data_IF_606987409871
#
_entry.id   IF_606987409871
#
_cell.length_a   1.000
_cell.length_b   1.000
_cell.length_c   1.000
_cell.angle_alpha   90.00
_cell.angle_beta   90.00
_cell.angle_gamma   90.00
#
_symmetry.space_group_name_H-M   'P 1'
#
loop_
_entity.id
_entity.type
_entity.pdbx_description
1 polymer ?
#
# COMPACT_ATOMS: atom_id res chain seq x y z
N UNK A 1 -23.47 -48.86 -12.86
CA UNK A 1 -23.07 -49.03 -11.34
C UNK A 1 -21.47 -48.61 -12.13
N UNK A 2 -20.62 -47.67 -11.41
CA UNK A 2 -19.54 -47.12 -11.61
C UNK A 2 -19.19 -46.55 -13.02
N UNK A 3 -19.36 -44.83 -11.84
CA UNK A 3 -18.78 -43.89 -13.18
C UNK A 3 -18.83 -42.62 -12.33
N UNK A 4 -18.04 -42.06 -11.51
CA UNK A 4 -18.00 -41.21 -10.83
C UNK A 4 -16.39 -41.09 -9.40
N UNK A 5 -15.52 -40.49 -10.73
CA UNK A 5 -14.54 -40.25 -10.17
C UNK A 5 -13.24 -39.20 -10.47
N UNK A 6 -13.89 -38.70 -11.65
CA UNK A 6 -12.76 -37.56 -12.10
C UNK A 6 -13.06 -36.35 -11.82
N UNK A 7 -14.43 -35.65 -10.75
CA UNK A 7 -14.45 -34.33 -10.38
C UNK A 7 -13.82 -33.97 -9.33
N UNK A 8 -12.99 -34.62 -8.31
CA UNK A 8 -12.11 -34.05 -7.28
C UNK A 8 -11.09 -33.74 -7.26
N UNK A 9 -10.32 -34.22 -8.04
CA UNK A 9 -8.91 -33.93 -8.16
C UNK A 9 -8.35 -31.94 -8.33
N UNK A 10 -9.55 -31.42 -8.92
CA UNK A 10 -9.43 -29.90 -9.15
C UNK A 10 -9.79 -29.33 -7.60
N UNK A 11 -10.80 -29.87 -7.16
CA UNK A 11 -11.17 -28.77 -6.00
C UNK A 11 -10.17 -29.38 -4.47
N UNK A 12 -9.60 -30.19 -5.22
CA UNK A 12 -8.81 -30.88 -4.21
C UNK A 12 -7.27 -30.15 -3.83
N UNK A 13 -7.03 -29.62 -4.97
CA UNK A 13 -5.78 -28.87 -5.41
C UNK A 13 -5.86 -27.85 -4.87
N UNK A 14 -7.39 -26.84 -5.13
CA UNK A 14 -7.48 -25.69 -4.54
C UNK A 14 -8.07 -26.22 -2.34
N UNK A 15 -8.15 -26.84 -2.54
CA UNK A 15 -8.44 -26.84 -1.27
C UNK A 15 -7.24 -27.20 -0.42
N UNK A 16 -6.14 -27.58 -0.61
CA UNK A 16 -4.58 -27.51 0.09
C UNK A 16 -3.83 -26.61 -0.01
N UNK A 17 -4.08 -25.27 -0.61
CA UNK A 17 -3.84 -24.08 -0.02
C UNK A 17 -4.08 -23.59 1.16
N UNK A 18 -4.03 -24.42 2.34
CA UNK A 18 -3.93 -23.91 3.67
C UNK A 18 -3.23 -22.74 3.45
N UNK A 19 -3.21 -21.71 3.64
CA UNK A 19 -2.25 -20.64 3.76
C UNK A 19 -1.81 -20.38 4.82
N UNK A 20 -0.06 -21.28 5.47
CA UNK A 20 0.49 -21.28 6.61
C UNK A 20 -0.56 -20.15 7.69
N UNK A 21 -0.69 -21.01 8.84
CA UNK A 21 -1.30 -19.79 9.57
C UNK A 21 0.00 -18.68 9.74
N UNK A 22 -0.19 -17.37 9.32
CA UNK A 22 0.66 -16.00 9.45
C UNK A 22 0.84 -16.01 11.10
N UNK A 23 1.57 -17.04 11.80
CA UNK A 23 2.25 -16.96 13.40
C UNK A 23 3.12 -15.82 13.34
N UNK A 24 2.78 -14.45 13.11
CA UNK A 24 2.91 -13.06 13.33
C UNK A 24 2.54 -12.81 14.81
N UNK A 25 3.35 -13.59 15.52
CA UNK A 25 3.04 -13.44 16.98
C UNK A 25 3.34 -12.06 17.83
N UNK A 26 2.87 -10.98 17.04
CA UNK A 26 2.90 -9.64 17.17
C UNK A 26 1.48 -8.96 16.68
N UNK A 27 0.69 -8.90 17.91
CA UNK A 27 -0.65 -8.07 17.48
C UNK A 27 -0.02 -6.70 17.13
N UNK A 28 -0.40 -6.13 16.08
CA UNK A 28 -0.47 -4.98 15.73
C UNK A 28 -0.44 -4.19 17.34
N UNK A 29 -1.60 -4.41 17.79
CA UNK A 29 -1.94 -3.79 18.99
C UNK A 29 -0.39 -3.25 19.97
N UNK A 30 0.11 -4.59 20.55
CA UNK A 30 1.46 -4.71 21.12
C UNK A 30 2.67 -3.84 20.58
N UNK A 31 2.88 -4.06 19.46
CA UNK A 31 3.55 -2.83 18.54
C UNK A 31 3.30 -1.62 19.09
N UNK A 32 2.29 -1.26 19.09
CA UNK A 32 1.41 0.35 18.91
C UNK A 32 1.64 0.49 20.06
N UNK A 33 1.02 -0.45 21.21
CA UNK A 33 1.00 -0.42 22.86
C UNK A 33 2.77 -0.32 23.41
N UNK A 34 3.56 -0.71 22.90
CA UNK A 34 5.13 -0.59 23.14
C UNK A 34 5.53 0.39 22.62
N UNK A 35 5.57 0.76 21.51
CA UNK A 35 5.66 1.98 20.88
C UNK A 35 5.37 3.44 21.90
N UNK A 36 3.81 3.51 22.36
CA UNK A 36 3.08 4.30 23.19
C UNK A 36 3.83 4.23 24.89
N UNK A 37 4.84 3.13 25.02
CA UNK A 37 4.93 3.09 26.34
C UNK A 37 6.53 3.86 26.31
N UNK A 38 7.18 3.40 25.13
CA UNK A 38 8.49 3.98 24.84
C UNK A 38 8.90 5.81 24.84
N UNK A 39 7.66 5.91 24.06
CA UNK A 39 7.71 7.61 23.73
C UNK A 39 7.15 8.09 25.14
N UNK A 40 6.19 7.49 26.03
CA UNK A 40 5.75 8.07 27.46
C UNK A 40 6.96 7.65 28.45
N UNK A 41 7.78 6.78 28.64
CA UNK A 41 8.63 6.33 29.12
C UNK A 41 10.03 7.14 29.04
N UNK A 42 10.10 7.76 27.85
CA UNK A 42 11.34 8.69 27.57
C UNK A 42 11.36 10.06 27.67
N UNK A 43 9.95 10.24 27.07
CA UNK A 43 9.48 11.65 27.80
C UNK A 43 9.47 11.54 29.59
N UNK A 44 9.17 10.85 30.36
CA UNK A 44 9.00 11.13 31.39
C UNK A 44 11.06 11.12 32.29
N UNK A 45 11.46 10.34 31.68
CA UNK A 45 12.92 10.32 31.90
C UNK A 45 13.87 11.70 31.27
N UNK A 46 12.98 12.08 30.36
CA UNK A 46 13.64 13.37 30.09
C UNK A 46 13.24 14.62 31.13
N UNK A 47 11.97 14.73 31.29
CA UNK A 47 11.50 15.39 32.27
C UNK A 47 11.99 15.05 33.36
N UNK A 48 12.28 13.98 33.91
CA UNK A 48 13.18 13.96 35.51
C UNK A 48 14.24 14.66 35.15
N UNK A 49 15.21 14.36 34.08
CA UNK A 49 16.39 14.83 34.20
C UNK A 49 16.40 16.26 33.96
N UNK A 50 15.42 16.96 33.14
CA UNK A 50 15.43 18.56 33.01
C UNK A 50 15.21 19.15 34.27
N UNK A 51 13.98 18.47 35.13
CA UNK A 51 14.12 18.85 36.63
C UNK A 51 15.15 19.10 37.65
N UNK A 52 16.12 17.86 37.15
CA UNK A 52 17.68 17.30 38.18
C UNK A 52 18.40 18.78 37.98
N UNK A 53 18.74 19.02 36.35
CA UNK A 53 19.57 20.08 36.03
C UNK A 53 19.06 21.03 36.78
N UNK A 54 17.53 21.39 36.22
CA UNK A 54 17.05 22.89 37.10
C UNK A 54 17.51 22.96 38.23
N UNK A 55 17.20 21.85 39.12
CA UNK A 55 17.28 22.08 41.08
C UNK A 55 18.34 22.26 41.22
N UNK A 56 19.52 21.61 40.26
CA UNK A 56 21.08 21.87 40.84
C UNK A 56 21.67 22.72 40.53
N UNK A 57 20.93 23.61 39.08
CA UNK A 57 21.14 24.60 38.79
C UNK A 57 20.48 26.36 39.54
N UNK A 58 19.26 25.99 40.20
CA UNK A 58 18.51 26.94 40.82
C UNK A 58 19.25 26.99 42.42
N UNK A 59 19.82 25.82 43.24
CA UNK A 59 20.52 25.35 44.37
C UNK A 59 21.25 26.46 44.34
N UNK A 60 22.64 26.39 43.16
CA UNK A 60 23.38 26.90 43.72
C UNK A 60 23.40 28.55 43.79
N UNK A 61 22.33 29.26 42.64
CA UNK A 61 21.84 30.61 42.66
C UNK A 61 20.98 30.94 44.05
N UNK A 62 20.37 30.21 44.80
CA UNK A 62 19.53 30.39 46.29
C UNK A 62 20.61 30.30 46.92
N UNK A 63 21.42 29.26 47.06
CA UNK A 63 22.41 29.66 48.27
C UNK A 63 23.25 30.73 48.12
N UNK A 64 23.75 31.39 46.96
CA UNK A 64 24.61 32.42 47.15
C UNK A 64 23.45 33.78 47.28
N UNK A 65 22.17 33.97 46.86
CA UNK A 65 20.97 34.97 47.50
C UNK A 65 21.08 34.36 49.00
N UNK A 66 21.11 33.92 49.63
CA UNK A 66 21.03 33.46 51.18
C UNK A 66 21.60 34.19 51.94
N UNK A 67 23.23 33.44 51.25
CA UNK A 67 23.92 34.29 52.04
C UNK A 67 23.90 35.64 51.67
N UNK A 68 24.19 35.96 50.84
CA UNK A 68 24.15 37.72 50.64
C UNK A 68 23.10 38.18 51.30
N UNK A 69 21.19 37.58 51.24
CA UNK A 69 20.62 38.45 52.23
C UNK A 69 21.09 38.47 53.74
N UNK A 70 21.49 36.87 54.48
CA UNK A 70 21.90 36.98 55.18
C UNK A 70 22.89 37.81 56.28
N UNK A 71 23.56 37.62 55.45
CA UNK A 71 25.34 38.56 55.70
C UNK A 71 24.59 40.00 56.51
N UNK A 72 23.91 40.73 55.73
CA UNK A 72 23.67 42.11 56.97
C UNK A 72 23.20 41.32 58.18
N UNK A 73 21.95 40.86 58.18
CA UNK A 73 21.35 39.94 60.09
C UNK A 73 22.90 39.27 60.75
N UNK A 74 23.29 38.31 60.38
CA UNK A 74 24.78 38.17 61.03
C UNK A 74 25.31 39.07 61.25
N UNK A 75 26.17 40.26 60.42
CA UNK A 75 26.45 41.25 61.22
C UNK A 75 25.91 41.83 62.11
N UNK A 76 24.71 42.52 62.40
CA UNK A 76 23.91 43.08 63.54
C UNK A 76 24.00 41.81 64.49
N UNK A 77 23.90 40.54 64.60
CA UNK A 77 24.08 40.13 65.66
C UNK A 77 25.20 39.79 66.44
N UNK A 78 26.67 39.86 65.28
CA UNK A 78 28.01 40.04 65.54
C UNK A 78 28.33 41.73 66.56
N UNK A 79 27.65 42.19 66.31
CA UNK A 79 27.46 43.48 66.44
C UNK A 79 26.87 43.55 68.49
N UNK A 80 25.69 43.06 68.13
CA UNK A 80 25.27 42.61 69.65
C UNK A 80 26.03 41.78 70.37
N UNK A 81 26.79 40.79 70.00
CA UNK A 81 27.61 40.19 70.85
C UNK A 81 28.85 40.79 71.28
N UNK A 82 29.36 42.07 70.47
CA UNK A 82 30.44 42.14 70.51
C UNK A 82 30.11 43.42 71.45
N UNK A 83 28.75 44.58 71.85
CA UNK A 83 29.04 45.09 73.02
C UNK A 83 28.72 44.51 74.47
N UNK A 84 28.78 43.18 74.44
CA UNK A 84 28.60 42.39 75.81
C UNK A 84 29.94 41.72 76.07
N UNK A 85 30.44 41.32 77.09
CA UNK A 85 31.63 40.61 77.74
C UNK A 85 31.13 38.81 77.24
N UNK A 86 32.41 38.17 76.52
CA UNK A 86 32.21 37.09 76.19
C UNK A 86 31.49 36.20 77.56
N UNK A 87 31.51 36.24 78.65
CA UNK A 87 30.55 35.32 79.59
C UNK A 87 28.77 36.09 79.61
N UNK A 88 28.38 37.00 78.81
CA UNK A 88 27.07 36.95 78.76
C UNK A 88 26.75 36.87 77.21
N UNK A 89 27.57 35.84 76.55
CA UNK A 89 27.17 36.04 74.93
C UNK A 89 26.04 34.53 74.99
N UNK A 90 26.23 33.85 75.84
CA UNK A 90 25.22 32.43 76.09
C UNK A 90 23.65 33.29 76.24
N UNK A 91 23.32 33.86 77.01
CA UNK A 91 22.59 34.91 77.57
C UNK A 91 21.66 35.81 76.30
N UNK A 92 22.58 36.45 75.82
CA UNK A 92 22.40 37.57 74.37
C UNK A 92 21.65 36.82 73.50
N UNK A 93 22.70 34.83 73.00
CA UNK A 93 21.99 34.45 71.97
C UNK A 93 20.39 34.07 72.57
N UNK A 94 20.22 33.50 73.57
CA UNK A 94 18.72 33.06 74.31
C UNK A 94 18.27 34.19 74.01
N UNK A 95 18.41 35.17 74.18
CA UNK A 95 17.25 36.97 74.43
C UNK A 95 17.00 36.71 72.87
N UNK A 96 18.27 36.87 71.65
CA UNK A 96 18.07 37.03 70.49
C UNK A 96 17.20 36.19 69.77
N UNK A 97 17.50 34.72 69.74
CA UNK A 97 16.37 33.33 69.10
C UNK A 97 15.32 33.36 69.87
N UNK A 98 14.91 33.61 70.65
CA UNK A 98 13.45 34.41 70.94
C UNK A 98 12.38 35.26 70.28
N UNK A 99 13.50 36.50 68.98
CA UNK A 99 13.16 37.40 68.88
C UNK A 99 13.15 37.10 67.17
N UNK A 100 13.82 36.29 66.75
CA UNK A 100 14.38 34.97 65.00
C UNK A 100 13.31 34.21 64.98
N UNK A 101 13.31 33.79 64.10
CA UNK A 101 12.20 32.68 63.43
C UNK A 101 12.79 31.44 63.34
N UNK A 102 14.32 31.48 63.00
CA UNK A 102 15.40 30.29 63.38
C UNK A 102 16.39 30.35 64.36
N UNK A 103 16.63 29.33 65.01
CA UNK A 103 17.32 29.22 66.33
C UNK A 103 18.67 29.98 65.89
N UNK A 104 19.19 30.09 66.91
CA UNK A 104 20.76 30.91 66.86
C UNK A 104 21.47 30.40 68.09
N UNK A 105 23.09 30.01 67.78
CA UNK A 105 23.63 29.07 68.46
C UNK A 105 24.93 29.21 68.52
N UNK A 106 25.76 29.39 69.47
CA UNK A 106 27.05 29.64 69.24
C UNK A 106 27.34 28.18 69.94
N UNK A 107 28.43 27.93 68.89
CA UNK A 107 29.18 26.52 69.25
C UNK A 107 30.33 26.21 68.69
N UNK A 108 31.27 25.69 69.68
CA UNK A 108 33.04 25.71 69.64
C UNK A 108 33.04 24.53 68.13
N UNK A 109 33.76 25.42 67.09
CA UNK A 109 34.34 24.69 65.89
C UNK A 109 34.65 22.96 66.03
N UNK A 110 35.28 22.81 66.61
CA UNK A 110 35.65 21.33 66.67
C UNK A 110 34.31 20.11 67.02
N UNK A 111 33.47 20.97 67.70
CA UNK A 111 32.10 20.07 67.65
C UNK A 111 30.92 19.94 66.78
N UNK A 112 31.78 20.47 65.58
CA UNK A 112 30.51 20.81 63.90
C UNK A 112 31.32 19.92 62.85
N UNK A 113 30.78 18.72 62.42
CA UNK A 113 31.38 17.82 61.34
C UNK A 113 30.73 18.41 60.05
N UNK A 114 31.78 19.58 59.96
CA UNK A 114 31.94 20.01 58.56
C UNK A 114 32.76 19.78 57.17
N UNK A 115 32.16 19.90 55.86
CA UNK A 115 32.69 19.57 54.81
C UNK A 115 33.90 20.10 54.69
N UNK A 116 34.95 19.49 53.84
CA UNK A 116 36.05 20.56 53.38
C UNK A 116 35.84 21.68 52.65
N UNK A 117 35.20 22.29 51.75
CA UNK A 117 34.28 23.34 51.57
C UNK A 117 33.75 24.28 52.30
N UNK A 118 33.17 23.47 53.23
CA UNK A 118 33.06 24.58 54.12
C UNK A 118 33.27 25.13 55.63
N UNK A 119 34.64 24.27 56.07
CA UNK A 119 35.99 24.94 56.28
C UNK A 119 36.82 25.79 55.85
N UNK A 120 37.09 25.65 54.47
CA UNK A 120 37.54 26.62 53.61
C UNK A 120 36.83 28.05 53.43
N UNK A 121 35.76 27.94 53.55
CA UNK A 121 34.75 29.00 53.67
C UNK A 121 35.60 29.79 54.78
N UNK A 122 34.63 29.01 55.82
CA UNK A 122 35.22 29.55 57.18
C UNK A 122 35.78 30.40 57.90
N UNK A 123 37.39 29.54 57.40
CA UNK A 123 38.47 30.01 57.84
C UNK A 123 38.91 31.15 56.70
N UNK A 124 38.19 31.77 55.57
CA UNK A 124 38.40 32.44 54.89
C UNK A 124 37.32 33.80 55.64
N UNK A 125 36.65 33.58 56.48
CA UNK A 125 35.36 34.54 56.59
C UNK A 125 33.98 34.39 56.63
N UNK A 126 33.96 34.24 55.19
CA UNK A 126 33.03 33.48 54.65
C UNK A 126 31.91 32.85 55.58
N UNK A 127 30.35 33.05 54.77
CA UNK A 127 29.63 32.02 55.02
C UNK A 127 29.11 30.80 54.35
N UNK A 128 29.35 29.82 55.58
CA UNK A 128 28.86 28.25 55.02
C UNK A 128 27.65 27.75 55.15
N UNK A 129 26.84 27.64 54.15
CA UNK A 129 25.65 26.93 54.29
C UNK A 129 25.70 25.33 53.93
N UNK A 130 25.16 25.05 55.07
CA UNK A 130 24.61 23.25 54.73
C UNK A 130 23.31 23.33 53.90
N UNK A 131 23.40 23.54 52.81
CA UNK A 131 22.37 23.29 52.04
C UNK A 131 21.11 22.34 52.51
N UNK A 132 21.15 20.91 53.07
CA UNK A 132 20.63 20.10 53.27
C UNK A 132 20.26 19.47 54.55
N UNK A 133 20.54 20.75 55.47
CA UNK A 133 20.14 20.99 56.56
C UNK A 133 19.71 22.36 56.86
N UNK A 134 19.81 22.99 56.00
CA UNK A 134 19.24 24.69 55.99
C UNK A 134 20.03 25.54 56.80
N UNK A 135 20.97 25.51 57.20
CA UNK A 135 21.93 25.81 58.34
C UNK A 135 23.06 26.92 57.54
N UNK A 136 23.07 28.37 57.81
CA UNK A 136 24.08 28.58 57.96
C UNK A 136 25.46 28.62 59.34
N UNK A 137 26.13 29.05 59.17
CA UNK A 137 27.60 28.94 59.70
C UNK A 137 28.17 30.07 59.56
N UNK A 138 28.64 31.16 60.66
CA UNK A 138 29.40 31.61 60.60
C UNK A 138 30.54 31.75 61.71
N UNK A 139 31.92 32.37 61.30
CA UNK A 139 33.02 32.21 62.00
C UNK A 139 32.77 33.34 63.28
N UNK A 140 32.67 33.78 63.96
CA UNK A 140 32.42 34.94 64.57
C UNK A 140 34.38 35.50 65.29
N UNK A 141 34.45 36.98 64.53
CA UNK A 141 35.90 37.51 64.41
C UNK A 141 36.60 37.21 66.19
N UNK A 142 38.00 36.80 66.08
CA UNK A 142 38.34 36.84 67.08
C UNK A 142 38.27 35.91 68.36
N UNK A 143 37.58 34.69 67.90
CA UNK A 143 37.31 33.56 68.48
C UNK A 143 37.12 32.25 67.76
N UNK A 144 37.70 31.35 68.27
CA UNK A 144 37.08 29.60 67.91
C UNK A 144 35.97 29.34 67.82
N UNK A 145 34.63 29.84 68.21
CA UNK A 145 33.50 29.83 68.63
C UNK A 145 32.70 30.34 66.72
N UNK A 146 31.94 29.49 66.01
CA UNK A 146 30.94 29.35 64.96
C UNK A 146 29.71 29.53 65.47
N UNK A 147 28.97 31.29 64.83
CA UNK A 147 27.52 31.12 65.16
C UNK A 147 26.65 30.58 64.09
N UNK A 148 25.87 29.30 64.86
CA UNK A 148 25.11 28.53 63.74
C UNK A 148 23.79 29.01 63.88
N UNK A 149 22.94 29.28 62.50
CA UNK A 149 21.62 30.30 62.28
C UNK A 149 20.63 29.11 61.38
N UNK A 150 19.82 28.76 62.23
CA UNK A 150 19.12 27.53 61.36
C UNK A 150 18.55 26.68 62.15
N UNK A 151 17.56 25.86 61.73
CA UNK A 151 17.35 25.86 60.51
C UNK A 151 16.32 26.89 59.44
N UNK A 152 17.12 27.11 58.55
CA UNK A 152 16.17 28.75 58.07
C UNK A 152 14.71 28.42 57.60
N UNK A 153 14.47 27.14 57.12
CA UNK A 153 13.21 26.38 56.67
C UNK A 153 12.01 25.82 57.89
N UNK A 154 11.26 25.84 58.06
CA UNK A 154 10.47 25.48 59.02
C UNK A 154 9.87 24.18 58.64
N UNK A 155 10.02 23.69 57.68
CA UNK A 155 10.37 21.92 57.15
C UNK A 155 11.30 21.41 57.84
N UNK A 156 12.96 21.92 57.90
CA UNK A 156 13.61 21.62 58.41
C UNK A 156 13.90 20.99 60.06
N UNK A 157 12.72 21.31 60.61
CA UNK A 157 12.55 20.95 62.36
C UNK A 157 12.46 19.76 62.60
N UNK A 158 13.70 19.32 62.80
CA UNK A 158 13.53 17.31 63.57
C UNK A 158 12.79 16.66 64.32
N UNK A 159 12.09 17.77 64.93
CA UNK A 159 10.24 17.24 65.78
C UNK A 159 9.43 16.78 64.72
N UNK A 160 8.89 17.66 63.48
CA UNK A 160 7.97 16.64 62.74
C UNK A 160 7.78 15.42 62.24
N UNK A 161 6.96 15.23 61.65
CA UNK A 161 7.34 13.72 61.36
C UNK A 161 7.53 13.70 60.02
N UNK A 162 8.85 13.03 59.61
CA UNK A 162 9.17 13.06 58.28
C UNK A 162 7.86 12.74 57.16
N UNK A 163 7.03 13.95 56.56
CA UNK A 163 6.44 14.40 55.50
C UNK A 163 7.13 14.40 54.49
N UNK A 164 6.83 14.11 53.38
CA UNK A 164 7.55 14.11 52.11
C UNK A 164 7.64 15.76 52.05
N UNK A 165 8.92 16.14 51.77
CA UNK A 165 8.83 17.70 51.49
C UNK A 165 8.13 18.73 50.39
N UNK A 166 7.29 19.65 51.09
CA UNK A 166 6.55 20.10 50.08
C UNK A 166 6.78 20.45 48.68
N UNK A 167 8.02 20.79 48.52
CA UNK A 167 8.70 20.67 47.36
C UNK A 167 8.45 19.62 46.33
N UNK A 168 8.90 18.53 46.91
CA UNK A 168 8.93 16.95 46.44
C UNK A 168 7.43 16.81 45.83
N UNK A 169 6.26 17.43 46.78
CA UNK A 169 4.98 16.66 46.50
C UNK A 169 4.63 17.70 45.74
N UNK A 170 5.40 19.31 45.11
CA UNK A 170 4.35 19.63 44.13
C UNK A 170 4.88 19.82 42.64
N UNK A 171 6.25 18.88 42.75
CA UNK A 171 7.05 18.22 41.48
C UNK A 171 6.57 16.57 41.31
N UNK A 172 6.07 16.15 42.27
CA UNK A 172 5.19 14.87 42.11
C UNK A 172 4.15 14.88 41.32
N UNK A 173 3.11 16.00 41.56
CA UNK A 173 1.96 16.71 41.69
C UNK A 173 1.98 17.25 39.75
N UNK A 174 3.19 18.26 39.94
CA UNK A 174 2.85 18.83 38.24
C UNK A 174 3.63 17.24 37.41
N UNK A 175 4.27 16.69 37.44
CA UNK A 175 4.72 15.47 37.28
C UNK A 175 3.86 14.53 36.28
N UNK A 176 3.02 14.41 37.46
CA UNK A 176 1.92 12.94 37.40
C UNK A 176 0.81 13.84 36.35
N UNK A 177 0.22 15.46 36.65
CA UNK A 177 -0.49 16.03 35.75
C UNK A 177 0.05 16.15 33.92
N UNK A 178 1.60 16.22 33.99
CA UNK A 178 1.95 16.36 32.61
C UNK A 178 2.40 15.40 31.78
N UNK A 179 2.19 14.17 32.74
CA UNK A 179 2.08 12.26 32.18
C UNK A 179 0.83 12.39 31.86
N UNK A 180 -0.35 12.65 32.63
CA UNK A 180 -1.65 12.74 32.17
C UNK A 180 -2.18 13.00 30.95
N UNK A 181 -1.59 14.42 30.55
CA UNK A 181 -1.61 15.30 29.80
C UNK A 181 -1.26 14.78 28.26
N UNK A 182 0.20 14.34 28.64
CA UNK A 182 0.89 13.89 27.36
C UNK A 182 0.27 12.29 27.32
N UNK A 183 -0.02 12.03 27.83
CA UNK A 183 -0.50 10.20 27.47
C UNK A 183 -2.06 10.10 26.97
N UNK A 184 -2.88 11.25 27.60
CA UNK A 184 -4.16 11.61 26.82
C UNK A 184 -4.08 12.25 25.09
N UNK A 185 -2.71 13.25 25.06
CA UNK A 185 -2.92 13.58 23.87
C UNK A 185 -2.11 12.41 22.72
N UNK A 186 -0.88 11.49 23.17
CA UNK A 186 -0.33 10.67 22.65
C UNK A 186 -1.83 9.26 21.91
N UNK A 187 -2.54 9.32 22.92
CA UNK A 187 -3.99 8.36 22.84
C UNK A 187 -4.95 8.94 21.78
N UNK A 188 -5.29 10.12 21.61
CA UNK A 188 -5.99 10.99 20.98
C UNK A 188 -5.29 10.72 19.80
N UNK A 189 -4.11 11.06 19.19
CA UNK A 189 -2.98 10.75 17.77
C UNK A 189 -3.18 9.96 17.44
N UNK A 190 -3.38 8.51 18.15
CA UNK A 190 -2.57 7.25 17.69
C UNK A 190 -3.84 6.27 17.41
N UNK A 191 -4.93 6.83 18.19
CA UNK A 191 -5.95 5.87 18.15
C UNK A 191 -6.65 5.67 16.49
N UNK A 192 -6.61 7.01 16.13
CA UNK A 192 -7.11 7.06 14.27
C UNK A 192 -6.44 6.44 13.72
N UNK A 193 -4.84 6.71 13.77
CA UNK A 193 -3.95 5.60 12.75
C UNK A 193 -4.05 4.11 13.08
N UNK A 194 -4.36 3.94 14.37
CA UNK A 194 -4.29 2.23 14.43
C UNK A 194 -5.47 1.74 13.80
N UNK A 195 -6.71 2.59 14.01
CA UNK A 195 -7.65 2.25 13.36
C UNK A 195 -8.26 1.85 12.18
N UNK A 196 -7.43 2.91 11.32
CA UNK A 196 -6.96 2.84 9.64
C UNK A 196 -6.52 1.69 9.22
N UNK A 197 -5.14 1.24 9.87
CA UNK A 197 -4.76 0.46 10.06
C UNK A 197 -5.15 -0.93 10.26
N UNK A 198 -5.85 -0.82 11.14
CA UNK A 198 -6.20 -2.52 11.30
C UNK A 198 -7.49 -2.72 10.40
N UNK A 199 -8.10 -1.64 9.95
CA UNK A 199 -9.43 -1.73 8.78
C UNK A 199 -8.44 -2.20 7.76
N UNK A 200 -7.41 -1.60 7.18
CA UNK A 200 -6.86 -2.00 5.81
C UNK A 200 -6.13 -3.23 6.47
N UNK A 201 -5.54 -3.92 7.39
CA UNK A 201 -5.42 -5.33 7.91
C UNK A 201 -6.86 -6.57 7.29
N UNK A 202 -7.88 -6.08 7.74
CA UNK A 202 -8.95 -6.84 7.89
C UNK A 202 -9.37 -6.57 6.29
N UNK A 203 -9.67 -5.57 5.81
CA UNK A 203 -9.72 -5.73 4.24
C UNK A 203 -8.83 -6.53 3.47
N UNK A 204 -7.59 -6.35 3.76
CA UNK A 204 -6.65 -7.49 2.93
C UNK A 204 -6.19 -9.09 3.07
N UNK A 205 -7.08 -9.08 4.41
CA UNK A 205 -6.70 -10.65 5.18
C UNK A 205 -8.46 -10.76 4.21
N UNK A 206 -9.26 -10.45 4.07
CA UNK A 206 -10.59 -10.84 3.35
C UNK A 206 -10.58 -10.91 2.15
N UNK A 207 -9.55 -10.27 1.44
CA UNK A 207 -9.33 -9.87 -0.26
C UNK A 207 -8.92 -11.79 -0.25
N UNK A 208 -7.38 -11.57 0.52
CA UNK A 208 -6.90 -12.68 0.64
C UNK A 208 -7.79 -14.38 0.68
N UNK A 209 -8.59 -13.87 1.65
CA UNK A 209 -9.66 -15.02 1.56
C UNK A 209 -10.75 -15.46 0.69
N UNK A 210 -10.75 -14.50 -0.44
CA UNK A 210 -11.44 -14.67 -1.54
C UNK A 210 -12.42 -13.61 -1.89
N UNK A 211 -12.99 -12.89 -1.06
CA UNK A 211 -13.77 -12.19 -0.67
C UNK A 211 -13.56 -10.59 -1.20
N UNK A 212 -13.85 -10.91 -2.52
CA UNK A 212 -12.93 -9.52 -3.18
C UNK A 212 -14.11 -8.56 -3.65
N UNK A 213 -15.54 -8.64 -3.29
CA UNK A 213 -15.97 -7.64 -2.92
C UNK A 213 -16.40 -6.60 -1.99
N UNK A 214 -15.24 -6.63 -1.25
CA UNK A 214 -14.91 -5.84 -0.06
C UNK A 214 -14.26 -5.26 -0.13
N UNK A 215 -14.24 -4.04 0.35
CA UNK A 215 -13.25 -2.69 0.11
C UNK A 215 -13.13 -1.88 1.13
N UNK A 216 -12.37 -1.62 1.55
CA UNK A 216 -11.51 -0.58 2.35
C UNK A 216 -12.15 0.95 2.31
N UNK A 217 -12.91 1.38 3.59
CA UNK A 217 -13.61 2.92 3.94
C UNK A 217 -12.61 3.53 3.59
N UNK A 218 -13.10 4.66 3.41
CA UNK A 218 -11.76 5.93 2.72
C UNK A 218 -11.56 6.34 4.30
N UNK A 219 -10.16 6.33 4.92
CA UNK A 219 -9.06 6.25 5.69
C UNK A 219 -9.36 8.11 6.17
N UNK A 220 -9.36 8.14 7.51
CA UNK A 220 -9.93 9.19 8.42
C UNK A 220 -8.27 9.94 8.26
N UNK A 221 -7.09 9.24 8.10
CA UNK A 221 -5.63 10.37 7.97
C UNK A 221 -5.48 9.92 6.25
N UNK A 222 -5.28 11.33 5.36
CA UNK A 222 -5.01 11.77 4.17
C UNK A 222 -3.82 10.41 4.13
N UNK A 223 -2.68 10.12 4.76
CA UNK A 223 -1.29 9.58 5.09
C UNK A 223 -1.88 7.98 4.44
N UNK A 224 -2.82 7.33 4.59
CA UNK A 224 -3.19 6.00 4.04
C UNK A 224 -4.59 5.79 3.26
N UNK A 225 -5.02 7.19 2.36
CA UNK A 225 -5.86 7.42 1.23
C UNK A 225 -5.33 6.70 -0.05
N UNK A 226 -3.92 7.25 -0.62
CA UNK A 226 -3.06 6.24 -1.53
C UNK A 226 -3.38 4.58 -1.45
N UNK A 227 -3.10 4.17 -0.31
CA UNK A 227 -3.23 2.93 0.23
C UNK A 227 -4.30 2.36 0.23
N UNK A 228 -5.33 3.22 0.05
CA UNK A 228 -6.95 2.45 0.27
C UNK A 228 -7.05 2.86 -1.16
N UNK A 229 -7.12 3.15 -1.78
CA UNK A 229 -6.88 3.21 -3.11
C UNK A 229 -6.04 2.23 -3.94
N UNK A 230 -5.26 2.11 -3.75
CA UNK A 230 -4.63 1.14 -3.93
C UNK A 230 -5.01 -0.49 -3.79
N UNK A 231 -5.13 -0.54 -2.42
CA UNK A 231 -5.82 -1.96 -1.92
C UNK A 231 -7.43 -2.06 -2.90
N UNK A 232 -8.11 -1.04 -3.13
CA UNK A 232 -9.22 -1.22 -3.55
C UNK A 232 -9.17 -1.14 -4.90
N UNK A 233 -8.11 -0.77 -5.82
CA UNK A 233 -7.82 -0.65 -6.95
C UNK A 233 -7.24 -2.38 -7.66
N UNK A 234 -6.88 -3.03 -5.92
CA UNK A 234 -6.23 -4.45 -6.97
C UNK A 234 -7.68 -4.75 -6.49
N UNK A 235 -8.55 -4.70 -5.35
CA UNK A 235 -9.84 -5.60 -5.42
C UNK A 235 -10.60 -5.60 -6.60
N UNK A 236 -10.88 -4.63 -7.61
CA UNK A 236 -12.07 -4.29 -8.47
C UNK A 236 -11.29 -5.00 -9.32
N UNK A 237 -9.50 -4.65 -10.01
CA UNK A 237 -9.02 -5.36 -10.71
C UNK A 237 -8.96 -6.90 -10.81
N UNK A 238 -9.21 -7.47 -9.36
CA UNK A 238 -8.97 -9.04 -9.39
C UNK A 238 -10.43 -9.53 -9.34
N UNK A 239 -11.58 -8.78 -9.08
CA UNK A 239 -12.97 -9.40 -9.24
C UNK A 239 -13.42 -8.69 -10.77
N UNK A 240 -12.79 -7.91 -11.48
CA UNK A 240 -12.82 -7.91 -13.57
C UNK A 240 -12.00 -9.32 -13.66
N UNK A 241 -10.95 -9.42 -13.44
CA UNK A 241 -10.64 -10.79 -14.13
C UNK A 241 -10.88 -12.38 -13.44
N UNK A 242 -12.01 -12.44 -12.63
CA UNK A 242 -12.31 -13.61 -12.12
C UNK A 242 -13.91 -13.26 -12.42
N UNK A 243 -14.69 -12.39 -12.68
CA UNK A 243 -15.96 -12.43 -13.47
C UNK A 243 -15.63 -12.41 -15.32
N UNK A 244 -14.74 -12.29 -15.77
CA UNK A 244 -14.08 -12.81 -16.83
C UNK A 244 -13.65 -14.05 -17.15
N UNK A 245 -12.99 -14.72 -16.24
CA UNK A 245 -12.55 -15.95 -16.42
C UNK A 245 -14.04 -16.91 -16.09
N UNK A 246 -15.00 -16.38 -15.43
CA UNK A 246 -15.80 -17.40 -15.43
C UNK A 246 -16.62 -17.11 -16.03
N UNK A 247 -17.13 -16.20 -16.90
CA UNK A 247 -17.50 -15.77 -18.39
C UNK A 247 -17.15 -16.47 -19.58
N UNK A 248 -15.93 -16.68 -19.72
CA UNK A 248 -14.97 -17.38 -20.00
C UNK A 248 -15.25 -18.88 -20.48
N UNK A 249 -15.27 -19.38 -18.86
CA UNK A 249 -15.63 -20.82 -18.77
C UNK A 249 -16.74 -21.60 -19.14
N UNK A 250 -18.18 -20.30 -18.93
CA UNK A 250 -19.29 -20.54 -19.35
C UNK A 250 -19.69 -21.03 -20.62
N UNK A 251 -18.68 -20.04 -20.97
CA UNK A 251 -19.03 -19.55 -22.56
C UNK A 251 -18.36 -20.95 -23.60
N UNK A 252 -16.91 -21.45 -23.02
CA UNK A 252 -16.66 -22.63 -23.74
C UNK A 252 -17.02 -23.99 -23.45
N UNK A 253 -17.64 -23.79 -22.26
CA UNK A 253 -18.38 -25.33 -21.63
C UNK A 253 -19.57 -24.83 -22.58
N UNK A 254 -20.63 -23.79 -23.04
CA UNK A 254 -21.70 -23.45 -24.18
C UNK A 254 -21.43 -24.23 -25.59
N UNK A 255 -19.86 -23.61 -25.53
CA UNK A 255 -19.76 -24.02 -27.01
C UNK A 255 -19.14 -25.20 -27.43
N UNK A 256 -18.22 -26.18 -26.47
CA UNK A 256 -18.24 -27.14 -26.31
C UNK A 256 -19.39 -28.66 -26.09
N UNK A 257 -20.47 -28.50 -25.86
CA UNK A 257 -22.04 -29.15 -25.25
C UNK A 257 -22.22 -29.03 -26.90
N UNK A 258 -22.41 -28.28 -27.89
CA UNK A 258 -23.00 -28.30 -29.08
C UNK A 258 -22.64 -29.32 -29.94
N UNK A 259 -21.34 -29.06 -30.34
CA UNK A 259 -20.99 -30.17 -31.52
C UNK A 259 -20.31 -31.95 -30.81
N UNK A 260 -20.51 -31.69 -29.65
CA UNK A 260 -20.65 -33.12 -28.88
C UNK A 260 -21.66 -33.79 -28.84
N UNK A 261 -22.98 -32.86 -28.33
CA UNK A 261 -23.96 -33.48 -28.96
C UNK A 261 -24.41 -34.12 -30.01
N UNK A 262 -23.93 -33.11 -30.84
CA UNK A 262 -24.02 -33.15 -32.57
C UNK A 262 -23.41 -34.75 -32.57
N UNK A 263 -22.31 -34.99 -32.63
CA UNK A 263 -21.40 -36.03 -32.51
C UNK A 263 -22.10 -37.26 -32.12
N UNK A 264 -22.45 -37.32 -31.04
CA UNK A 264 -22.96 -38.20 -30.06
C UNK A 264 -24.44 -38.79 -31.17
N UNK A 265 -25.32 -38.16 -31.34
CA UNK A 265 -26.50 -37.81 -32.51
C UNK A 265 -25.84 -39.24 -33.33
N UNK A 266 -24.59 -38.31 -34.04
CA UNK A 266 -24.75 -39.27 -35.27
C UNK A 266 -24.31 -40.52 -34.78
N UNK A 267 -23.31 -40.57 -33.95
CA UNK A 267 -22.96 -42.03 -33.13
C UNK A 267 -23.84 -43.08 -33.42
N UNK A 268 -25.08 -42.43 -32.47
CA UNK A 268 -26.23 -43.20 -32.33
C UNK A 268 -27.32 -43.40 -33.66
N UNK A 269 -27.01 -42.85 -34.79
CA UNK A 269 -27.40 -42.75 -36.29
C UNK A 269 -27.05 -44.03 -36.61
N UNK A 270 -25.37 -43.23 -36.39
CA UNK A 270 -24.51 -44.80 -37.36
C UNK A 270 -24.74 -46.13 -36.38
N UNK A 271 -25.14 -45.98 -35.99
CA UNK A 271 -25.49 -47.79 -35.25
C UNK A 271 -26.81 -48.34 -36.05
N UNK A 272 -27.51 -47.63 -36.49
CA UNK A 272 -28.91 -47.69 -37.01
C UNK A 272 -28.62 -47.44 -38.56
N UNK A 273 -28.05 -46.87 -39.35
CA UNK A 273 -27.86 -47.01 -40.96
C UNK A 273 -27.61 -48.08 -41.26
N UNK A 274 -28.41 -48.42 -42.21
CA UNK A 274 -28.07 -49.70 -43.24
C UNK A 274 -27.56 -49.05 -44.74
N UNK A 275 -27.47 -48.17 -45.37
CA UNK A 275 -27.12 -47.90 -46.64
C UNK A 275 -25.45 -47.01 -45.96
N UNK A 276 -24.69 -47.70 -47.16
CA UNK A 276 -23.66 -47.32 -47.08
C UNK A 276 -23.32 -45.18 -46.92
N UNK A 277 -24.24 -44.77 -47.54
CA UNK A 277 -24.26 -43.64 -48.05
C UNK A 277 -24.73 -42.64 -46.95
N UNK A 278 -25.84 -43.01 -46.13
CA UNK A 278 -25.68 -42.76 -44.69
C UNK A 278 -24.73 -42.65 -43.84
N UNK A 279 -23.78 -43.24 -43.85
CA UNK A 279 -23.09 -43.88 -43.16
C UNK A 279 -21.62 -42.58 -43.09
N UNK A 280 -21.31 -43.16 -44.26
CA UNK A 280 -20.62 -42.14 -44.73
C UNK A 280 -20.29 -40.02 -44.96
N UNK A 281 -22.34 -40.42 -44.80
CA UNK A 281 -22.07 -39.14 -44.33
C UNK A 281 -22.62 -38.78 -43.01
N UNK A 282 -22.81 -38.77 -42.29
CA UNK A 282 -22.40 -38.96 -40.56
C UNK A 282 -21.36 -39.05 -39.98
N UNK A 283 -20.54 -39.68 -40.63
CA UNK A 283 -18.55 -39.29 -40.69
C UNK A 283 -18.25 -38.31 -40.81
N UNK A 284 -18.61 -37.88 -42.22
CA UNK A 284 -18.59 -36.20 -42.39
C UNK A 284 -18.84 -35.37 -41.45
N UNK A 285 -20.21 -35.59 -41.14
CA UNK A 285 -20.41 -34.65 -40.09
C UNK A 285 -19.78 -34.49 -39.10
N UNK A 286 -19.31 -36.18 -38.38
CA UNK A 286 -18.40 -35.80 -37.26
C UNK A 286 -16.76 -35.34 -37.23
N UNK A 287 -16.54 -35.54 -38.47
CA UNK A 287 -15.14 -34.90 -38.92
C UNK A 287 -15.17 -33.35 -38.86
N UNK A 288 -16.20 -32.75 -39.35
CA UNK A 288 -16.69 -31.59 -39.30
C UNK A 288 -16.67 -30.89 -37.35
N UNK A 289 -17.53 -31.12 -36.71
CA UNK A 289 -18.10 -31.87 -35.93
C UNK A 289 -16.64 -31.16 -34.83
N UNK A 290 -15.55 -32.05 -34.81
CA UNK A 290 -14.31 -32.67 -34.48
C UNK A 290 -13.34 -31.31 -34.62
N UNK A 291 -13.23 -30.70 -35.81
CA UNK A 291 -12.43 -29.70 -36.74
C UNK A 291 -13.05 -28.66 -35.86
N UNK A 292 -14.58 -28.21 -35.73
CA UNK A 292 -14.88 -27.41 -34.96
C UNK A 292 -14.27 -27.32 -33.63
N UNK A 293 -14.14 -28.37 -32.55
CA UNK A 293 -13.65 -28.91 -31.62
C UNK A 293 -12.47 -28.07 -31.39
N UNK A 294 -11.64 -28.54 -32.24
CA UNK A 294 -10.09 -28.16 -32.58
C UNK A 294 -9.93 -26.92 -32.61
N UNK A 295 -10.77 -26.03 -33.78
CA UNK A 295 -10.39 -24.84 -33.38
C UNK A 295 -11.20 -23.98 -32.70
N UNK A 296 -12.31 -24.35 -32.09
CA UNK A 296 -11.90 -23.88 -30.41
C UNK A 296 -11.40 -23.76 -29.61
N UNK A 297 -10.71 -24.87 -29.21
CA UNK A 297 -9.47 -25.10 -28.42
C UNK A 297 -8.84 -24.03 -28.67
N UNK A 298 -7.96 -24.18 -29.86
CA UNK A 298 -6.99 -23.96 -30.49
C UNK A 298 -7.09 -21.82 -30.29
N UNK A 299 -8.50 -21.30 -30.65
CA UNK A 299 -8.92 -20.35 -30.19
C UNK A 299 -8.66 -19.87 -28.89
N UNK A 300 -9.28 -20.32 -28.57
CA UNK A 300 -9.49 -20.39 -26.77
C UNK A 300 -8.05 -20.49 -26.08
N UNK A 301 -6.74 -21.38 -26.62
CA UNK A 301 -5.71 -21.32 -25.98
C UNK A 301 -4.73 -19.60 -26.31
N UNK A 302 -5.16 -19.55 -27.40
CA UNK A 302 -4.87 -18.21 -28.10
C UNK A 302 -5.01 -16.76 -27.23
N UNK A 303 -6.62 -16.93 -27.28
CA UNK A 303 -6.73 -16.07 -26.25
C UNK A 303 -6.55 -15.82 -24.85
N UNK A 304 -6.57 -17.00 -24.35
CA UNK A 304 -5.82 -17.72 -22.76
C UNK A 304 -4.36 -16.87 -22.48
N UNK A 305 -3.80 -17.20 -23.71
CA UNK A 305 -2.54 -16.38 -23.98
C UNK A 305 -2.21 -15.01 -24.03
N UNK A 306 -3.18 -14.15 -25.12
CA UNK A 306 -2.66 -13.03 -25.21
C UNK A 306 -3.70 -12.26 -23.97
N UNK A 307 -4.32 -13.00 -22.94
CA UNK A 307 -5.24 -12.01 -21.83
C UNK A 307 -3.85 -12.44 -20.46
N UNK A 308 -3.27 -13.27 -20.57
CA UNK A 308 -2.84 -13.66 -19.25
C UNK A 308 -1.29 -13.24 -19.38
N UNK A 309 -0.38 -13.54 -20.29
CA UNK A 309 1.11 -12.85 -20.60
C UNK A 309 0.52 -11.51 -21.21
N UNK A 310 1.31 -10.32 -20.51
CA UNK A 310 2.06 -9.42 -21.60
C UNK A 310 3.07 -9.84 -21.63
N UNK A 311 3.67 -10.59 -23.12
CA UNK A 311 4.48 -11.31 -23.36
C UNK A 311 5.78 -9.86 -23.62
N UNK A 312 6.55 -10.15 -23.82
CA UNK A 312 7.50 -8.65 -24.08
C UNK A 312 7.83 -9.46 -25.62
N UNK A 313 7.21 -8.50 -26.19
CA UNK A 313 7.08 -8.15 -27.43
C UNK A 313 8.40 -8.07 -28.34
N UNK A 314 8.19 -9.36 -29.02
CA UNK A 314 9.91 -9.15 -30.35
C UNK A 314 9.72 -8.13 -31.03
N UNK A 315 9.49 -7.22 -30.78
CA UNK A 315 9.29 -6.36 -32.22
C UNK A 315 10.66 -6.35 -32.98
N UNK A 316 10.14 -6.49 -34.54
CA UNK A 316 11.14 -6.31 -35.52
C UNK A 316 10.66 -5.08 -36.49
N UNK A 317 11.53 -5.16 -36.73
CA UNK A 317 11.50 -3.40 -38.41
C UNK A 317 11.18 -4.05 -39.23
N UNK A 318 9.88 -4.52 -40.00
CA UNK A 318 9.07 -5.10 -41.31
C UNK A 318 9.22 -4.06 -42.20
N UNK A 319 9.17 -4.55 -43.63
CA UNK A 319 8.42 -3.74 -44.51
C UNK A 319 7.10 -4.20 -44.79
N UNK A 320 6.18 -3.11 -44.16
CA UNK A 320 4.89 -3.33 -44.05
C UNK A 320 3.99 -4.10 -45.33
N UNK A 321 4.41 -3.44 -46.65
CA UNK A 321 3.57 -4.07 -47.83
C UNK A 321 3.62 -5.74 -48.16
N UNK A 322 5.15 -6.04 -48.32
CA UNK A 322 5.31 -7.14 -48.17
C UNK A 322 4.68 -8.13 -47.38
N UNK A 323 5.00 -7.78 -45.82
CA UNK A 323 4.25 -8.31 -44.53
C UNK A 323 2.93 -8.76 -45.45
N UNK A 324 2.10 -7.21 -45.63
CA UNK A 324 0.68 -7.64 -45.54
C UNK A 324 0.43 -8.64 -47.11
N UNK A 325 1.32 -8.21 -48.15
CA UNK A 325 1.52 -9.12 -49.22
C UNK A 325 1.45 -10.84 -48.64
N UNK A 326 1.94 -11.14 -48.05
CA UNK A 326 2.51 -12.32 -47.58
C UNK A 326 1.04 -13.04 -46.57
N UNK A 327 0.93 -12.38 -45.54
CA UNK A 327 -0.46 -12.59 -44.64
C UNK A 327 -1.27 -12.70 -45.51
N UNK A 328 -1.83 -11.80 -46.75
CA UNK A 328 -2.96 -12.17 -47.55
C UNK A 328 -2.86 -13.41 -48.24
N UNK A 329 -1.60 -13.62 -49.38
CA UNK A 329 -0.79 -14.43 -49.96
C UNK A 329 -1.45 -15.79 -49.16
N UNK A 330 -1.51 -16.34 -47.96
CA UNK A 330 -1.65 -17.25 -46.91
C UNK A 330 -3.30 -17.24 -46.55
N UNK A 331 -3.92 -16.81 -47.18
CA UNK A 331 -5.48 -16.80 -46.82
C UNK A 331 -6.30 -16.60 -48.38
N UNK A 332 -5.66 -16.63 -49.33
CA UNK A 332 -5.90 -16.60 -51.08
C UNK A 332 -7.01 -17.80 -51.35
N UNK A 333 -6.00 -18.77 -50.10
CA UNK A 333 -6.81 -20.38 -50.96
C UNK A 333 -8.03 -20.65 -50.06
N UNK A 334 -7.97 -19.83 -49.07
CA UNK A 334 -9.62 -19.86 -48.56
C UNK A 334 -10.35 -19.16 -48.54
N UNK A 335 -10.66 -17.90 -49.45
CA UNK A 335 -10.98 -17.00 -50.31
C UNK A 335 -12.09 -17.90 -51.20
N UNK A 336 -11.77 -19.04 -51.93
CA UNK A 336 -12.44 -19.28 -52.71
C UNK A 336 -12.69 -18.44 -54.23
N UNK A 337 -13.86 -17.97 -54.35
CA UNK A 337 -13.94 -17.25 -55.68
C UNK A 337 -14.33 -15.69 -55.24
N UNK A 338 -13.70 -15.37 -53.67
CA UNK A 338 -13.81 -13.79 -53.43
C UNK A 338 -12.41 -13.29 -53.82
N UNK A 339 -12.85 -12.22 -54.55
CA UNK A 339 -11.69 -11.36 -54.86
C UNK A 339 -11.11 -10.46 -53.52
N UNK A 340 -9.66 -10.77 -53.30
CA UNK A 340 -9.05 -9.97 -52.55
C UNK A 340 -8.01 -9.29 -53.11
N UNK A 341 -8.18 -7.76 -53.00
CA UNK A 341 -6.83 -6.90 -53.51
C UNK A 341 -6.40 -6.18 -52.42
N UNK A 342 -5.27 -6.16 -52.43
CA UNK A 342 -4.15 -5.03 -51.98
C UNK A 342 -4.26 -3.67 -52.58
N UNK A 343 -4.68 -2.62 -51.43
CA UNK A 343 -4.63 -0.98 -52.39
C UNK A 343 -3.05 -0.62 -51.52
N UNK A 344 -1.92 -0.41 -52.42
CA UNK A 344 -0.73 0.13 -51.77
C UNK A 344 -0.66 1.51 -52.07
N UNK A 345 -1.95 2.37 -52.65
CA UNK A 345 -1.81 3.64 -52.72
C UNK A 345 -1.44 4.38 -51.76
N UNK A 346 -2.01 4.21 -50.39
CA UNK A 346 -1.66 5.23 -49.29
C UNK A 346 -0.56 4.99 -48.97
N UNK A 347 0.20 4.06 -48.62
CA UNK A 347 2.10 3.77 -48.24
C UNK A 347 2.83 4.29 -49.36
N UNK A 348 4.26 5.00 -48.50
CA UNK A 348 5.51 5.28 -49.13
C UNK A 348 6.03 4.23 -49.85
N UNK A 349 7.00 4.28 -50.98
CA UNK A 349 7.53 3.06 -51.33
C UNK A 349 8.88 2.79 -49.94
N UNK A 350 8.40 1.10 -49.92
CA UNK A 350 9.69 0.79 -47.96
C UNK A 350 9.34 1.58 -46.80
N UNK A 351 7.73 1.88 -46.70
CA UNK A 351 7.52 1.96 -45.67
C UNK A 351 7.88 1.07 -44.52
N UNK A 352 8.76 1.22 -43.08
CA UNK A 352 9.26 0.68 -42.70
C UNK A 352 8.03 0.74 -41.67
N UNK A 353 7.59 -0.67 -40.15
CA UNK A 353 6.97 -0.65 -39.15
C UNK A 353 7.83 -1.23 -38.29
N UNK A 354 7.39 -1.06 -36.93
CA UNK A 354 7.89 -1.83 -35.59
C UNK A 354 6.89 -2.94 -35.45
N UNK A 355 6.48 -4.01 -35.37
CA UNK A 355 5.70 -4.72 -35.38
C UNK A 355 6.47 -6.25 -34.79
N UNK A 356 5.29 -7.25 -33.59
CA UNK A 356 5.72 -8.49 -33.67
C UNK A 356 5.54 -9.53 -34.55
N UNK A 357 6.43 -10.33 -35.42
CA UNK A 357 5.93 -10.98 -36.61
C UNK A 357 5.52 -12.33 -35.65
N UNK A 358 5.62 -12.67 -34.34
CA UNK A 358 4.83 -13.67 -33.72
C UNK A 358 3.04 -13.55 -33.31
N UNK A 359 3.39 -12.34 -33.22
CA UNK A 359 1.51 -11.75 -32.96
C UNK A 359 0.92 -11.43 -33.63
N UNK A 360 1.53 -10.08 -34.48
CA UNK A 360 0.61 -9.37 -35.23
C UNK A 360 0.13 -10.21 -36.45
N UNK A 361 0.14 -11.03 -37.10
CA UNK A 361 -0.44 -12.18 -37.43
C UNK A 361 -1.76 -12.74 -37.35
N UNK A 362 -1.87 -12.90 -35.89
CA UNK A 362 -2.64 -13.23 -35.32
C UNK A 362 -4.03 -12.23 -35.74
N UNK A 363 -3.67 -10.84 -35.56
CA UNK A 363 -4.95 -10.09 -35.89
C UNK A 363 -5.33 -10.09 -37.12
N UNK A 364 -4.20 -10.12 -38.00
CA UNK A 364 -4.68 -9.76 -39.52
C UNK A 364 -5.20 -10.93 -39.76
N UNK A 365 -4.82 -12.35 -39.58
CA UNK A 365 -5.32 -13.40 -40.09
C UNK A 365 -7.14 -13.89 -39.83
N UNK A 366 -7.35 -13.35 -38.32
CA UNK A 366 -8.64 -13.00 -37.89
C UNK A 366 -9.46 -12.26 -38.83
N UNK A 367 -9.09 -11.19 -38.85
CA UNK A 367 -9.64 -10.21 -39.54
C UNK A 367 -10.10 -10.09 -41.13
N UNK A 368 -8.66 -11.34 -41.80
CA UNK A 368 -9.01 -11.63 -43.50
C UNK A 368 -10.41 -13.10 -43.10
N UNK A 369 -10.11 -13.94 -41.69
CA UNK A 369 -10.76 -14.58 -42.14
C UNK A 369 -12.18 -14.12 -41.64
N UNK A 370 -12.17 -13.29 -41.14
CA UNK A 370 -14.05 -12.49 -41.04
C UNK A 370 -14.34 -12.05 -42.08
N UNK A 371 -13.11 -11.32 -42.76
CA UNK A 371 -13.86 -10.87 -44.09
C UNK A 371 -14.43 -11.82 -45.48
N UNK A 372 -13.84 -12.92 -45.72
CA UNK A 372 -13.88 -13.79 -45.76
C UNK A 372 -15.08 -14.42 -45.87
N UNK A 373 -15.50 -14.92 -44.55
CA UNK A 373 -16.90 -15.61 -44.05
C UNK A 373 -17.76 -14.71 -44.25
N UNK A 374 -17.87 -13.08 -44.03
CA UNK A 374 -18.80 -11.94 -44.53
C UNK A 374 -19.12 -11.76 -45.88
N UNK A 375 -17.99 -11.21 -46.55
CA UNK A 375 -18.07 -10.93 -47.88
C UNK A 375 -19.06 -11.59 -48.48
N UNK A 376 -19.20 -10.71 -49.87
CA UNK A 376 -20.24 -11.21 -50.64
C UNK A 376 -19.19 -11.67 -52.06
N UNK A 377 -18.57 -10.85 -52.29
CA UNK A 377 -17.42 -11.32 -53.50
C UNK A 377 -16.13 -10.24 -53.67
N UNK A 378 -16.04 -9.20 -52.83
CA UNK A 378 -14.82 -8.56 -52.64
C UNK A 378 -13.84 -8.00 -51.69
N UNK A 379 -13.01 -7.96 -50.81
CA UNK A 379 -12.45 -7.68 -50.22
C UNK A 379 -10.94 -6.81 -50.57
N UNK A 380 -10.87 -5.54 -49.87
CA UNK A 380 -10.01 -4.77 -50.06
C UNK A 380 -9.38 -4.52 -48.59
N UNK A 381 -7.98 -4.89 -49.28
CA UNK A 381 -6.95 -4.23 -47.93
C UNK A 381 -5.88 -3.32 -48.10
N UNK A 382 -6.22 -2.01 -47.57
CA UNK A 382 -4.98 -0.90 -47.55
C UNK A 382 -4.58 -0.44 -46.13
N UNK A 383 -3.50 -0.09 -46.63
CA UNK A 383 -2.72 0.91 -45.32
C UNK A 383 -2.41 2.03 -45.20
N UNK A 384 -2.51 3.15 -44.34
CA UNK A 384 -1.86 4.49 -44.75
C UNK A 384 -1.09 4.75 -43.15
N UNK A 385 0.06 5.99 -43.39
CA UNK A 385 0.33 6.43 -42.22
C UNK A 385 0.02 7.92 -41.57
N UNK A 386 -0.88 7.91 -40.63
CA UNK A 386 -1.66 8.82 -39.99
C UNK A 386 -0.68 9.11 -39.17
N UNK A 387 -0.16 10.05 -39.27
CA UNK A 387 0.75 10.99 -38.22
C UNK A 387 1.83 10.28 -37.88
N UNK A 388 1.92 9.36 -36.14
CA UNK A 388 3.45 8.96 -36.13
C UNK A 388 2.19 7.09 -35.51
N UNK A 389 1.26 7.11 -36.33
CA UNK A 389 0.89 5.37 -36.52
C UNK A 389 0.92 5.01 -37.78
N UNK A 390 0.51 3.48 -37.81
CA UNK A 390 -0.21 2.75 -38.98
C UNK A 390 -1.45 2.64 -38.88
N UNK A 391 -2.38 3.29 -39.75
CA UNK A 391 -3.09 2.64 -40.06
C UNK A 391 -3.70 1.32 -41.34
N UNK A 392 -3.93 -0.16 -40.78
CA UNK A 392 -4.74 -1.12 -41.49
C UNK A 392 -6.03 -1.40 -41.85
N UNK A 393 -6.36 -0.95 -43.17
CA UNK A 393 -8.06 -1.63 -43.49
C UNK A 393 -8.28 -2.61 -43.63
N UNK A 394 -9.11 -3.04 -43.58
CA UNK A 394 -9.97 -4.65 -44.34
C UNK A 394 -11.64 -3.89 -44.29
N UNK A 395 -11.30 -3.95 -45.35
CA UNK A 395 -12.73 -3.76 -46.42
C UNK A 395 -13.49 -5.12 -46.91
N UNK A 396 -14.58 -5.27 -46.25
CA UNK A 396 -15.42 -6.24 -47.45
C UNK A 396 -16.79 -5.71 -47.86
N UNK A 397 -17.34 -6.61 -48.78
CA UNK A 397 -18.83 -6.01 -49.46
C UNK A 397 -20.12 -6.47 -48.59
N UNK A 398 -19.76 -7.14 -47.33
CA UNK A 398 -20.55 -7.94 -46.89
C UNK A 398 -21.52 -7.21 -46.04
N UNK A 399 -22.20 -7.83 -45.03
CA UNK A 399 -23.73 -7.18 -44.47
C UNK A 399 -23.43 -5.76 -43.58
N UNK A 400 -21.98 -5.50 -43.06
CA UNK A 400 -22.26 -5.04 -42.02
C UNK A 400 -22.14 -5.02 -40.85
N UNK A 401 -21.61 -4.33 -39.59
CA UNK A 401 -21.89 -4.11 -38.18
C UNK A 401 -22.86 -2.84 -38.10
N UNK A 402 -23.71 -3.17 -37.39
CA UNK A 402 -24.67 -2.16 -36.79
C UNK A 402 -23.84 -1.09 -35.42
N UNK A 403 -24.36 0.34 -35.86
CA UNK A 403 -23.61 0.96 -34.92
C UNK A 403 -23.18 0.91 -33.56
N UNK A 404 -24.49 0.19 -32.83
CA UNK A 404 -24.84 -0.20 -31.90
C UNK A 404 -23.95 -1.05 -31.01
N UNK A 405 -23.33 -2.25 -32.23
CA UNK A 405 -23.33 -3.39 -31.76
C UNK A 405 -21.03 -3.39 -31.89
N UNK A 406 -20.89 -2.25 -32.41
CA UNK A 406 -19.34 -2.27 -33.31
C UNK A 406 -18.44 -1.95 -32.21
N UNK A 407 -18.67 -1.09 -30.85
CA UNK A 407 -17.89 -1.86 -29.76
C UNK A 407 -17.73 -3.05 -29.04
N UNK A 408 -19.14 -3.53 -29.00
CA UNK A 408 -19.40 -4.84 -28.23
C UNK A 408 -18.86 -5.86 -29.59
N UNK A 409 -18.85 -5.97 -30.80
CA UNK A 409 -17.91 -7.45 -31.73
C UNK A 409 -16.55 -8.11 -31.47
N UNK A 410 -15.90 -6.50 -30.28
CA UNK A 410 -14.38 -6.92 -29.90
C UNK A 410 -14.50 -7.81 -28.79
N UNK A 411 -15.60 -7.52 -27.74
CA UNK A 411 -15.52 -8.88 -26.73
C UNK A 411 -15.72 -10.30 -27.32
N UNK A 412 -15.15 -10.74 -26.02
CA UNK A 412 -14.85 -12.56 -26.24
C UNK A 412 -16.53 -12.79 -26.44
N UNK A 413 -16.31 -13.65 -27.02
CA UNK A 413 -17.77 -14.91 -27.42
C UNK A 413 -18.98 -14.05 -28.07
N UNK A 414 -18.49 -12.85 -27.93
CA UNK A 414 -19.66 -11.39 -28.61
C UNK A 414 -19.99 -12.23 -30.06
N UNK A 415 -21.43 -12.51 -30.22
CA UNK A 415 -22.04 -12.96 -31.60
C UNK A 415 -23.11 -12.10 -32.30
N UNK A 416 -23.66 -11.22 -33.30
CA UNK A 416 -24.68 -10.65 -33.95
C UNK A 416 -25.63 -11.22 -34.10
N UNK A 417 -25.64 -12.34 -34.53
CA UNK A 417 -26.65 -13.47 -35.11
C UNK A 417 -26.74 -14.72 -34.67
N UNK A 418 -27.14 -15.13 -33.51
CA UNK A 418 -26.90 -16.96 -33.38
C UNK A 418 -27.31 -17.65 -34.20
N UNK A 419 -28.15 -17.30 -34.87
CA UNK A 419 -28.85 -18.39 -36.01
C UNK A 419 -28.43 -18.54 -36.78
N UNK A 420 -27.61 -17.46 -37.73
CA UNK A 420 -27.16 -17.55 -39.26
C UNK A 420 -25.91 -18.23 -39.09
N UNK A 421 -24.92 -17.07 -37.89
CA UNK A 421 -23.60 -18.30 -37.89
C UNK A 421 -23.00 -19.95 -37.30
N UNK A 422 -24.50 -20.31 -36.92
CA UNK A 422 -24.44 -21.63 -36.94
C UNK A 422 -23.83 -22.23 -38.24
N UNK A 423 -24.08 -22.08 -39.35
CA UNK A 423 -23.85 -22.40 -40.49
C UNK A 423 -22.57 -22.27 -41.02
N UNK A 424 -21.45 -21.03 -40.35
CA UNK A 424 -20.30 -20.72 -41.06
C UNK A 424 -19.25 -20.91 -39.89
N UNK A 425 -19.43 -21.18 -38.73
CA UNK A 425 -19.18 -21.67 -37.50
C UNK A 425 -17.71 -20.35 -37.38
N UNK A 426 -17.72 -20.03 -36.08
CA UNK A 426 -16.83 -18.71 -35.24
C UNK A 426 -17.40 -18.67 -33.78
N UNK A 427 -16.27 -18.71 -33.11
CA UNK A 427 -16.43 -19.07 -31.66
C UNK A 427 -16.75 -17.53 -30.60
N UNK A 428 -16.82 -16.37 -32.13
CA UNK A 428 -16.59 -14.87 -31.25
C UNK A 428 -15.33 -14.79 -30.44
N UNK A 429 -14.54 -14.97 -30.84
CA UNK A 429 -13.22 -14.87 -30.18
C UNK A 429 -12.06 -14.35 -31.10
N UNK A 430 -11.82 -14.30 -32.37
CA UNK A 430 -11.04 -13.75 -33.35
C UNK A 430 -11.36 -12.18 -32.97
N UNK A 431 -11.95 -11.68 -33.33
CA UNK A 431 -11.98 -10.24 -33.09
C UNK A 431 -11.25 -9.74 -31.28
N UNK A 432 -11.74 -10.19 -30.19
CA UNK A 432 -11.07 -10.81 -29.41
C UNK A 432 -10.07 -10.94 -29.04
N UNK A 433 -9.35 -11.65 -29.71
CA UNK A 433 -7.74 -11.51 -30.39
C UNK A 433 -7.07 -10.19 -30.62
N UNK A 434 -7.92 -9.97 -31.90
CA UNK A 434 -7.65 -8.69 -32.63
C UNK A 434 -7.24 -7.58 -31.53
N UNK A 435 -8.18 -7.33 -30.79
CA UNK A 435 -8.56 -6.53 -29.65
C UNK A 435 -7.16 -6.44 -28.85
N UNK A 436 -7.19 -7.61 -28.03
CA UNK A 436 -5.59 -7.72 -27.45
C UNK A 436 -4.13 -7.60 -27.90
N UNK A 437 -4.04 -8.28 -29.28
CA UNK A 437 -2.46 -8.21 -29.81
C UNK A 437 -2.52 -6.51 -30.07
N UNK A 438 -3.13 -6.14 -30.70
CA UNK A 438 -3.48 -4.51 -31.00
C UNK A 438 -3.23 -3.36 -29.64
N UNK A 439 -3.78 -3.69 -28.37
CA UNK A 439 -3.48 -3.65 -26.53
C UNK A 439 -1.59 -3.70 -26.74
N UNK A 440 -1.45 -5.31 -26.73
CA UNK A 440 -0.13 -4.97 -26.60
C UNK A 440 1.32 -4.32 -27.31
N UNK A 441 0.48 -3.77 -28.63
CA UNK A 441 1.24 -3.18 -29.87
C UNK A 441 0.99 -1.75 -29.14
N UNK A 442 0.55 -1.35 -28.24
CA UNK A 442 -0.14 0.37 -27.61
C UNK A 442 -0.96 0.59 -29.01
N UNK A 443 -1.59 0.24 -29.89
CA UNK A 443 -2.86 0.07 -31.02
C UNK A 443 -3.95 0.29 -30.60
N UNK A 444 -5.19 -0.11 -31.01
CA UNK A 444 -5.96 -0.16 -31.39
C UNK A 444 -7.08 -1.01 -33.01
N UNK A 445 -8.06 -1.57 -32.02
CA UNK A 445 -9.05 -1.83 -33.69
C UNK A 445 -10.47 -1.35 -33.03
N UNK A 446 -10.67 -0.97 -34.53
CA UNK A 446 -12.23 0.00 -34.70
C UNK A 446 -13.00 -0.88 -35.80
N UNK A 447 -14.40 -0.73 -35.89
CA UNK A 447 -14.74 -1.01 -37.16
C UNK A 447 -16.10 -0.12 -37.64
N UNK A 448 -15.95 0.43 -38.67
CA UNK A 448 -17.13 1.35 -39.71
C UNK A 448 -17.98 0.31 -40.43
N UNK A 449 -18.69 1.13 -41.47
CA UNK A 449 -19.00 1.34 -42.74
C UNK A 449 -18.01 1.26 -43.68
N UNK A 450 -17.91 0.02 -44.56
CA UNK A 450 -16.62 -0.06 -45.67
C UNK A 450 -17.34 1.06 -46.81
N UNK A 451 -16.61 1.47 -47.28
CA UNK A 451 -17.15 2.35 -48.96
C UNK A 451 -17.28 0.85 -49.59
N UNK A 452 -16.97 -0.22 -49.93
CA UNK A 452 -18.08 -1.45 -50.25
C UNK A 452 -19.21 -1.86 -50.41
N UNK A 453 -19.72 -1.09 -49.02
CA UNK A 453 -21.03 -1.36 -48.29
C UNK A 453 -21.39 -2.72 -46.90
N UNK A 454 -19.91 -3.07 -46.76
CA UNK A 454 -19.98 -3.84 -45.78
C UNK A 454 -19.52 -3.19 -44.58
N UNK A 455 -18.10 -3.62 -43.89
CA UNK A 455 -17.84 -3.48 -42.79
C UNK A 455 -16.13 -3.23 -43.15
N UNK A 456 -15.99 -2.01 -42.93
CA UNK A 456 -14.44 -1.54 -42.44
C UNK A 456 -14.09 -1.71 -41.17
N UNK A 457 -12.59 -2.79 -40.82
CA UNK A 457 -12.40 -2.97 -39.94
C UNK A 457 -10.53 -2.39 -40.03
N UNK A 458 -10.59 -1.27 -39.04
CA UNK A 458 -9.16 -0.19 -38.61
C UNK A 458 -8.42 -1.19 -37.77
N UNK A 459 -7.17 -1.39 -37.95
CA UNK A 459 -6.01 -1.27 -37.05
C UNK A 459 -5.25 -0.37 -36.58
N UNK A 460 -5.08 0.03 -35.93
CA UNK A 460 -3.60 1.29 -35.96
C UNK A 460 -3.18 1.02 -34.37
N UNK A 461 -1.62 0.76 -35.01
CA UNK A 461 -0.81 1.31 -33.55
C UNK A 461 0.47 1.76 -34.24
N UNK A 462 1.36 2.10 -33.71
CA UNK A 462 2.81 3.26 -33.50
C UNK A 462 3.50 2.60 -34.54
N UNK A 463 4.31 3.68 -35.29
CA UNK A 463 4.91 3.66 -36.24
C UNK A 463 6.17 2.78 -35.83
N UNK A 464 6.99 3.49 -34.61
CA UNK A 464 7.44 3.58 -33.79
C UNK A 464 7.28 3.11 -32.37
N UNK A 465 7.51 2.08 -31.48
CA UNK A 465 7.36 1.92 -30.58
C UNK A 465 8.51 2.26 -29.55
N UNK A 466 8.04 2.96 -28.68
CA UNK A 466 9.35 3.51 -27.83
C UNK A 466 8.65 2.47 -26.77
N UNK A 467 10.07 1.86 -26.55
CA UNK A 467 10.17 0.78 -25.43
C UNK A 467 10.27 1.39 -24.04
N UNK A 468 9.39 1.32 -23.20
CA UNK A 468 8.82 1.67 -22.10
C UNK A 468 9.37 0.96 -21.09
N UNK A 469 10.51 0.73 -21.25
CA UNK A 469 11.45 0.64 -19.65
C UNK A 469 10.29 0.79 -18.46
N UNK A 470 9.80 -0.26 -17.97
CA UNK A 470 9.20 -0.15 -16.43
C UNK A 470 10.01 -1.05 -15.87
#
# INVERSE_FOLDING_TARGET
>A
MTGNSHNSSLLDILGRYKPAPWRGRYSLSRLFFNFYLLVMGSFVVIAFFADFVISAAVKGITDDYTSRFMQGTIVLIEDELFRKPRSEWPNTIKALDNKFSYRLEIVDRWSLKLSKKQAEKLDAGELAIDSDRDILYHRLKLTPKILVVGPLSPDANPDRPRALPLELRIHLLTWSLISLILAIAVWLWVRPVWRDLETLRQTARALGEGHFETRAPNARNQAFDLLTETLNGMAERIQRLIATQKELSSAISHELRTPIARMRFALEMLSEADDCTDRQRLMQMMDVDLDELDSLIDSSLTYARFEREQPELQLSSVELLPWIEDEVDSMRILGGAIQIAVDNSGLPVGQRVELDQKSMPYAVTNLLRNAIKYAKSKIVISAEVVGDRICLHVDDDGIGIPPEERKRVFYAFTRLDRSRDRATGGYGLGLAIVRLVLEQHGGSATVEESPLGGARFTLSWPLLQSVTQS
#
